data_IF_455239542393
#
_entry.id   IF_455239542393
#
_cell.length_a   1.000
_cell.length_b   1.000
_cell.length_c   1.000
_cell.angle_alpha   90.00
_cell.angle_beta   90.00
_cell.angle_gamma   90.00
#
_symmetry.space_group_name_H-M   'P 1'
#
loop_
_entity.id
_entity.type
_entity.pdbx_description
1 polymer ?
#
# COMPACT_ATOMS: atom_id res chain seq x y z
N UNK A 1 -11.34 2.93 -21.54
CA UNK A 1 -11.02 2.30 -20.43
C UNK A 1 -9.76 3.19 -19.89
N UNK A 2 -10.09 4.27 -19.50
CA UNK A 2 -10.56 4.71 -18.01
C UNK A 2 -9.76 4.25 -16.82
N UNK A 3 -8.60 5.63 -16.53
CA UNK A 3 -7.77 5.45 -15.66
C UNK A 3 -7.95 4.86 -14.48
N UNK A 4 -9.41 5.19 -14.09
CA UNK A 4 -9.56 5.02 -12.66
C UNK A 4 -9.49 3.19 -12.17
N UNK A 5 -10.05 2.76 -13.49
CA UNK A 5 -10.16 0.89 -13.19
C UNK A 5 -8.47 0.24 -13.23
N UNK A 6 -7.45 1.01 -13.58
CA UNK A 6 -5.84 0.49 -13.39
C UNK A 6 -5.70 0.86 -11.59
N UNK A 7 -6.16 2.26 -11.41
CA UNK A 7 -5.93 2.44 -9.99
C UNK A 7 -6.57 1.54 -8.93
N UNK A 8 -7.70 1.05 -9.37
CA UNK A 8 -8.69 0.21 -8.07
C UNK A 8 -7.91 -0.96 -8.67
N UNK A 9 -7.52 -1.48 -9.46
CA UNK A 9 -7.14 -2.61 -9.93
C UNK A 9 -5.49 -2.70 -8.66
N UNK A 10 -4.83 -1.64 -8.95
CA UNK A 10 -3.88 -1.61 -8.19
C UNK A 10 -4.07 -1.39 -6.53
N UNK A 11 -4.93 -0.60 -6.02
CA UNK A 11 -5.36 -0.83 -4.85
C UNK A 11 -5.79 -2.50 -4.00
N UNK A 12 -6.66 -3.26 -4.96
CA UNK A 12 -6.85 -4.34 -5.03
C UNK A 12 -5.96 -5.23 -4.80
N UNK A 13 -4.89 -5.16 -5.57
CA UNK A 13 -3.36 -5.67 -5.42
C UNK A 13 -2.77 -5.36 -4.28
N UNK A 14 -2.47 -4.76 -3.72
CA UNK A 14 -1.82 -3.93 -2.84
C UNK A 14 -2.81 -4.56 -1.48
N UNK A 15 -4.03 -4.03 -1.45
CA UNK A 15 -4.50 -4.93 -0.08
C UNK A 15 -4.56 -6.51 0.14
N UNK A 16 -4.92 -6.90 -0.84
CA UNK A 16 -4.40 -8.42 -1.38
C UNK A 16 -3.01 -8.53 -0.91
N UNK A 17 -1.79 -8.09 -0.94
CA UNK A 17 -0.56 -8.49 -0.93
C UNK A 17 -0.07 -8.44 0.83
N UNK A 18 -0.92 -7.40 0.90
CA UNK A 18 -1.10 -6.70 2.53
C UNK A 18 -1.13 -7.76 3.75
N UNK A 19 -2.84 -8.29 2.92
CA UNK A 19 -3.29 -9.48 3.76
C UNK A 19 -2.58 -10.87 3.84
N UNK A 20 -1.93 -10.99 2.66
CA UNK A 20 -1.31 -12.55 2.53
C UNK A 20 -0.13 -12.40 3.28
N UNK A 21 0.17 -11.53 3.42
CA UNK A 21 2.18 -11.22 3.58
C UNK A 21 1.63 -11.11 5.88
N UNK A 22 0.48 -10.90 5.92
CA UNK A 22 -0.16 -10.94 7.36
C UNK A 22 0.92 -9.46 8.10
N UNK A 23 1.40 -8.54 7.05
CA UNK A 23 2.21 -7.06 7.90
C UNK A 23 0.64 -6.71 8.75
N UNK A 24 1.64 -5.66 9.79
CA UNK A 24 1.00 -5.15 10.03
C UNK A 24 0.57 -3.16 9.68
N UNK A 25 -0.22 -3.06 9.93
CA UNK A 25 -0.78 -1.65 9.46
C UNK A 25 0.11 -0.02 9.36
N UNK A 26 0.62 -0.19 11.07
CA UNK A 26 1.58 0.51 11.02
C UNK A 26 2.55 0.52 11.35
N UNK A 27 2.69 -0.65 10.44
CA UNK A 27 5.01 -1.00 10.45
C UNK A 27 4.70 -1.00 8.67
N UNK A 28 3.82 -0.93 7.81
CA UNK A 28 3.36 -0.94 6.41
C UNK A 28 3.29 0.94 6.33
N UNK A 29 3.01 1.49 7.43
CA UNK A 29 2.49 3.02 7.08
C UNK A 29 4.08 3.47 7.53
N UNK A 30 5.14 2.93 8.65
CA UNK A 30 6.39 3.63 9.09
C UNK A 30 7.03 3.03 7.85
N UNK A 31 7.58 1.94 7.17
CA UNK A 31 8.07 1.93 6.15
C UNK A 31 7.48 2.53 4.62
N UNK A 32 6.83 2.78 4.38
CA UNK A 32 6.48 3.63 3.25
C UNK A 32 6.83 5.00 3.43
N UNK A 33 6.42 5.06 4.98
CA UNK A 33 7.14 6.92 5.45
C UNK A 33 8.45 7.46 5.37
N UNK A 34 9.08 6.48 5.95
CA UNK A 34 10.60 6.43 5.20
C UNK A 34 10.90 6.39 4.29
N UNK A 35 10.71 5.73 3.31
CA UNK A 35 10.60 5.83 1.33
C UNK A 35 10.38 7.35 1.07
N UNK A 36 9.85 8.21 1.73
CA UNK A 36 9.23 9.48 0.96
C UNK A 36 7.46 9.49 0.84
N UNK A 37 6.90 8.31 1.41
CA UNK A 37 5.39 8.74 1.23
C UNK A 37 4.80 9.75 2.64
N UNK A 38 3.76 10.73 1.72
CA UNK A 38 3.63 11.73 2.57
C UNK A 38 2.13 11.61 2.65
N UNK A 39 1.42 10.50 2.55
CA UNK A 39 -0.04 9.82 3.03
C UNK A 39 0.71 9.73 4.36
N UNK A 40 -0.78 9.95 5.39
CA UNK A 40 -0.76 9.34 7.21
C UNK A 40 -1.39 8.18 7.33
N UNK A 41 -1.10 7.86 8.22
CA UNK A 41 -1.49 6.29 8.83
C UNK A 41 -3.07 6.06 8.66
N UNK A 42 -3.92 6.65 8.84
CA UNK A 42 -5.47 6.79 8.37
C UNK A 42 -5.74 6.99 7.11
N UNK A 43 -4.87 7.49 6.33
CA UNK A 43 -5.10 7.41 4.95
C UNK A 43 -4.67 6.41 4.23
N UNK A 44 -3.48 5.43 4.90
CA UNK A 44 -3.06 4.51 4.67
C UNK A 44 -4.07 3.37 4.53
N UNK A 45 -4.35 3.37 5.81
CA UNK A 45 -5.14 2.26 5.69
C UNK A 45 -7.03 2.48 5.15
N UNK A 46 -6.86 3.87 5.06
CA UNK A 46 -8.14 3.95 4.53
C UNK A 46 -8.21 3.01 2.96
N UNK A 47 -7.00 3.64 2.31
CA UNK A 47 -6.55 2.99 1.14
C UNK A 47 -6.39 1.15 0.83
N UNK A 48 -5.96 0.85 2.04
CA UNK A 48 -5.82 -0.78 1.91
C UNK A 48 -7.49 -0.82 2.16
N UNK A 49 -8.06 -0.74 2.99
CA UNK A 49 -9.79 -1.04 2.77
C UNK A 49 -10.70 -0.43 1.96
N UNK A 50 -10.26 0.35 0.81
CA UNK A 50 -10.91 0.35 -0.56
C UNK A 50 -11.97 1.57 -0.47
N UNK A 51 -11.89 2.17 0.86
CA UNK A 51 -12.34 4.17 1.42
C UNK A 51 -11.94 5.26 0.80
N UNK A 52 -10.54 5.24 0.49
CA UNK A 52 -9.96 6.18 -0.49
C UNK A 52 -8.55 5.62 -1.27
N UNK A 53 -8.64 6.46 -2.27
CA UNK A 53 -7.77 6.27 -3.32
C UNK A 53 -6.72 7.34 -3.31
N UNK A 54 -5.56 6.74 -2.90
CA UNK A 54 -4.01 7.20 -3.01
C UNK A 54 -3.88 8.28 -4.43
N UNK A 55 -2.91 8.70 -4.05
CA UNK A 55 -2.22 9.65 -5.56
C UNK A 55 -1.53 8.18 -6.13
N UNK A 56 -1.32 8.44 -7.81
CA UNK A 56 -0.51 7.05 -7.91
C UNK A 56 1.06 7.13 -7.82
N UNK A 57 1.89 8.02 -7.46
CA UNK A 57 2.78 7.62 -6.39
C UNK A 57 3.05 7.01 -5.76
N UNK A 58 1.93 7.44 -4.88
CA UNK A 58 1.86 6.74 -3.56
C UNK A 58 1.80 5.48 -3.17
N UNK A 59 0.78 5.44 -4.42
CA UNK A 59 0.11 3.67 -4.32
C UNK A 59 1.21 2.79 -5.42
N UNK A 60 2.49 3.50 -6.06
CA UNK A 60 3.87 2.90 -6.46
C UNK A 60 4.31 2.72 -4.87
N UNK A 61 4.53 3.46 -4.43
CA UNK A 61 5.57 3.79 -3.20
C UNK A 61 4.70 2.47 -2.05
N UNK A 62 3.72 2.82 -2.20
CA UNK A 62 3.18 1.09 -0.91
C UNK A 62 3.15 0.05 -1.50
N UNK A 63 2.69 -0.23 -2.66
CA UNK A 63 3.12 -1.12 -3.47
C UNK A 63 4.57 -1.99 -2.95
N UNK A 64 5.62 -0.98 -3.47
CA UNK A 64 7.00 -1.35 -3.24
C UNK A 64 7.10 -1.72 -1.43
N UNK A 65 6.67 -0.80 -0.79
CA UNK A 65 6.76 -0.91 0.90
C UNK A 65 6.26 -2.51 1.24
N UNK A 66 5.03 -2.58 0.73
CA UNK A 66 4.44 -4.06 0.83
C UNK A 66 5.27 -5.24 0.24
N UNK A 67 6.01 -5.09 -0.85
CA UNK A 67 6.62 -5.53 -1.67
C UNK A 67 7.94 -6.07 -0.54
N UNK A 68 8.76 -5.37 -0.10
CA UNK A 68 10.23 -5.40 0.64
C UNK A 68 10.05 -6.06 2.22
N UNK A 69 8.45 -5.70 2.77
CA UNK A 69 8.04 -5.96 4.03
C UNK A 69 7.98 -7.54 3.56
N UNK A 70 7.37 -8.12 3.26
CA UNK A 70 6.43 -9.71 2.83
C UNK A 70 8.14 -10.40 2.28
N UNK A 71 8.85 -9.63 1.12
CA UNK A 71 10.42 -10.46 1.36
C UNK A 71 11.43 -10.17 2.58
N UNK A 72 11.20 -9.31 3.40
CA UNK A 72 12.30 -9.37 4.12
C UNK A 72 11.78 -10.25 5.05
N UNK A 73 10.53 -10.79 5.14
CA UNK A 73 10.45 -11.95 6.44
C UNK A 73 10.94 -13.75 5.75
N UNK A 74 11.25 -13.56 4.88
CA UNK A 74 11.81 -14.80 4.44
C UNK A 74 13.09 -14.84 4.29
N UNK A 75 13.85 -14.27 4.68
CA UNK A 75 15.71 -14.84 4.92
C UNK A 75 15.71 -15.40 6.46
#
# INVERSE_FOLDING_TARGET
MSVDSDGEAQRDGAAKAFREAGLDVDDLWMHYFSMGGDAGAMETEAYLHGSYMLRPIQRDLLDHAIYELSNDEKQ
#
